data_IF_437354664958
#
_entry.id   IF_437354664958
#
_cell.length_a   1.000
_cell.length_b   1.000
_cell.length_c   1.000
_cell.angle_alpha   90.00
_cell.angle_beta   90.00
_cell.angle_gamma   90.00
#
_symmetry.space_group_name_H-M   'P 1'
#
loop_
_entity.id
_entity.type
_entity.pdbx_description
1 polymer ?
#
# COMPACT_ATOMS: atom_id res chain seq x y z
N UNK A 1 5.35 -34.80 -11.95
CA UNK A 1 5.20 -33.80 -12.95
C UNK A 1 4.96 -32.69 -11.63
N UNK A 2 6.46 -32.15 -10.76
CA UNK A 2 6.87 -31.72 -9.74
C UNK A 2 7.93 -30.90 -9.98
N UNK A 3 8.85 -30.87 -11.13
CA UNK A 3 10.00 -30.03 -11.15
C UNK A 3 9.77 -28.81 -11.95
N UNK A 4 8.77 -28.84 -12.88
CA UNK A 4 8.24 -27.56 -13.62
C UNK A 4 7.32 -26.56 -13.21
N UNK A 5 6.93 -26.74 -12.15
CA UNK A 5 6.00 -25.69 -11.10
C UNK A 5 7.25 -24.85 -10.36
N UNK A 6 8.32 -26.08 -9.56
CA UNK A 6 9.46 -24.66 -8.79
C UNK A 6 9.77 -23.97 -9.76
N UNK A 7 10.60 -24.16 -11.43
CA UNK A 7 11.24 -23.19 -11.71
C UNK A 7 10.29 -21.73 -11.99
N UNK A 8 9.06 -22.42 -11.86
CA UNK A 8 7.94 -21.26 -12.31
C UNK A 8 7.72 -19.92 -11.29
N UNK A 9 7.75 -19.96 -10.30
CA UNK A 9 7.18 -19.70 -9.30
C UNK A 9 8.89 -18.73 -9.06
N UNK A 10 10.12 -19.35 -8.63
CA UNK A 10 11.33 -18.85 -8.47
C UNK A 10 11.20 -16.93 -9.46
N UNK A 11 11.38 -17.73 -10.91
CA UNK A 11 11.40 -16.68 -11.99
C UNK A 11 10.43 -15.40 -11.95
N UNK A 12 9.42 -15.59 -11.39
CA UNK A 12 8.24 -14.41 -11.02
C UNK A 12 9.22 -13.46 -10.03
N UNK A 13 9.59 -14.33 -8.74
CA UNK A 13 9.86 -13.61 -7.78
C UNK A 13 11.20 -12.67 -8.06
N UNK A 14 11.97 -13.22 -8.90
CA UNK A 14 12.71 -12.29 -9.57
C UNK A 14 12.80 -11.04 -10.17
N UNK A 15 11.31 -11.54 -11.07
CA UNK A 15 11.17 -10.43 -11.96
C UNK A 15 10.85 -8.99 -11.00
N UNK A 16 9.81 -9.68 -10.20
CA UNK A 16 9.41 -8.23 -9.22
C UNK A 16 10.51 -7.88 -8.67
N UNK A 17 11.59 -8.78 -7.95
CA UNK A 17 12.44 -7.91 -7.44
C UNK A 17 13.21 -6.97 -8.00
N UNK A 18 13.78 -7.67 -9.30
CA UNK A 18 13.84 -6.41 -10.01
C UNK A 18 13.27 -5.21 -10.40
N UNK A 19 11.96 -5.29 -10.67
CA UNK A 19 10.70 -4.12 -10.57
C UNK A 19 10.95 -3.03 -9.41
N UNK A 20 11.32 -3.51 -8.57
CA UNK A 20 10.92 -3.06 -7.20
C UNK A 20 12.56 -2.45 -6.90
N UNK A 21 13.96 -2.87 -7.14
CA UNK A 21 14.69 -2.12 -7.33
C UNK A 21 15.08 -1.40 -8.46
N UNK A 22 14.32 -1.11 -9.64
CA UNK A 22 14.36 -0.13 -10.71
C UNK A 22 13.53 1.56 -10.01
N UNK A 23 12.76 0.65 -8.83
CA UNK A 23 12.04 2.55 -8.61
C UNK A 23 13.28 2.97 -7.93
N UNK A 24 14.23 2.89 -7.67
CA UNK A 24 15.74 3.25 -7.57
C UNK A 24 16.53 3.97 -8.45
N UNK A 25 16.30 3.97 -9.69
CA UNK A 25 16.88 4.10 -11.05
C UNK A 25 16.51 5.23 -11.36
N UNK A 26 17.55 6.06 -11.70
CA UNK A 26 18.28 7.48 -11.71
C UNK A 26 17.50 7.91 -13.40
N UNK A 27 16.94 7.02 -13.77
CA UNK A 27 15.97 6.87 -15.07
C UNK A 27 14.91 7.04 -14.87
N UNK A 28 13.96 8.20 -14.74
CA UNK A 28 12.69 8.22 -14.49
C UNK A 28 11.59 7.57 -15.41
N UNK A 29 11.62 7.11 -16.18
CA UNK A 29 11.13 6.58 -17.59
C UNK A 29 11.19 4.97 -16.43
N UNK A 30 12.03 4.52 -16.73
CA UNK A 30 12.52 2.84 -16.02
C UNK A 30 11.59 3.15 -14.82
N UNK A 31 11.92 3.73 -13.83
CA UNK A 31 11.41 4.26 -12.49
C UNK A 31 9.92 4.22 -12.65
N UNK A 32 9.23 4.90 -13.41
CA UNK A 32 7.56 4.97 -13.68
C UNK A 32 7.31 3.99 -13.84
N UNK A 33 7.87 3.01 -14.98
CA UNK A 33 7.31 1.57 -15.74
C UNK A 33 7.42 0.99 -14.90
N UNK A 34 8.98 0.84 -13.80
CA UNK A 34 8.35 -0.22 -13.03
C UNK A 34 7.38 -0.29 -11.97
N UNK A 35 7.22 0.98 -11.38
CA UNK A 35 5.92 1.29 -10.80
C UNK A 35 4.63 1.10 -11.24
N UNK A 36 4.42 1.15 -12.29
CA UNK A 36 3.24 0.79 -13.11
C UNK A 36 3.04 -0.72 -13.64
N UNK A 37 4.10 -0.87 -13.37
CA UNK A 37 3.92 -2.97 -13.79
C UNK A 37 3.69 -3.18 -12.33
N UNK A 38 4.50 -3.19 -11.32
CA UNK A 38 4.15 -3.26 -10.01
C UNK A 38 2.47 -3.10 -9.37
N UNK A 39 1.64 -2.14 -9.86
CA UNK A 39 0.68 -1.30 -9.98
C UNK A 39 -0.39 -2.40 -10.41
N UNK A 40 0.14 -2.99 -11.70
CA UNK A 40 -0.66 -3.75 -12.74
C UNK A 40 -0.52 -5.21 -11.89
N UNK A 41 0.40 -6.02 -11.73
CA UNK A 41 0.12 -7.04 -11.33
C UNK A 41 -0.44 -7.46 -9.71
N UNK A 42 -0.59 -6.23 -8.99
CA UNK A 42 -1.97 -6.59 -7.90
C UNK A 42 -1.19 -7.21 -6.99
N UNK A 43 -1.81 -8.08 -6.36
CA UNK A 43 -1.34 -8.77 -5.25
C UNK A 43 0.01 -9.94 -5.20
N UNK A 44 0.40 -10.39 -6.67
CA UNK A 44 1.18 -11.01 -7.01
C UNK A 44 2.85 -10.41 -6.73
N UNK A 45 2.53 -8.94 -6.86
CA UNK A 45 4.21 -8.18 -6.51
C UNK A 45 3.86 -8.34 -5.10
N UNK A 46 3.12 -8.30 -4.05
CA UNK A 46 3.23 -8.11 -2.81
C UNK A 46 4.43 -8.65 -1.85
N UNK A 47 4.99 -10.13 -1.89
CA UNK A 47 5.66 -10.60 -1.52
C UNK A 47 7.23 -9.73 -1.88
N UNK A 48 7.26 -9.56 -3.19
CA UNK A 48 8.42 -8.78 -3.50
C UNK A 48 8.84 -7.19 -2.63
N UNK A 49 7.63 -6.31 -2.66
CA UNK A 49 7.60 -4.92 -2.28
C UNK A 49 7.46 -5.00 -0.42
N UNK A 50 6.81 -6.72 -0.18
CA UNK A 50 6.81 -6.52 1.32
C UNK A 50 7.89 -6.67 1.60
N UNK A 51 9.13 -7.53 1.05
CA UNK A 51 10.70 -7.60 1.11
C UNK A 51 11.44 -6.32 1.49
N UNK A 52 10.75 -5.88 0.69
CA UNK A 52 11.50 -3.78 0.53
C UNK A 52 11.21 -3.29 1.61
N UNK A 53 10.12 -3.39 2.22
CA UNK A 53 9.06 -2.14 3.51
C UNK A 53 10.36 -1.48 4.02
N UNK A 54 11.85 -2.03 4.61
CA UNK A 54 12.99 -1.22 5.24
C UNK A 54 13.72 -0.89 4.26
N UNK A 55 13.82 -0.94 2.77
CA UNK A 55 14.35 -0.45 1.85
C UNK A 55 14.65 1.31 2.03
N UNK A 56 15.99 1.62 2.84
CA UNK A 56 15.96 2.65 2.69
C UNK A 56 16.68 3.48 1.68
N UNK A 57 17.20 2.82 0.36
CA UNK A 57 17.62 3.53 -0.62
C UNK A 57 16.64 4.57 -1.30
N UNK A 58 17.26 5.70 -1.67
CA UNK A 58 16.04 6.47 -2.23
C UNK A 58 15.92 6.23 -3.41
N UNK A 59 14.72 6.31 -3.49
CA UNK A 59 13.35 6.05 -5.20
C UNK A 59 13.45 7.17 -5.86
N UNK A 60 13.40 6.44 -7.22
CA UNK A 60 13.33 8.12 -8.11
C UNK A 60 12.93 9.50 -7.68
N UNK A 61 13.37 10.59 -7.39
CA UNK A 61 12.73 11.48 -6.49
C UNK A 61 11.68 12.59 -7.72
N UNK A 62 12.26 12.17 -9.50
CA UNK A 62 11.79 13.06 -10.11
C UNK A 62 10.08 12.30 -10.39
N UNK A 63 9.76 11.21 -10.31
CA UNK A 63 8.91 10.34 -10.40
C UNK A 63 7.65 10.35 -8.84
N UNK A 64 8.96 10.08 -7.56
CA UNK A 64 7.91 10.17 -6.10
C UNK A 64 7.61 11.51 -6.02
N UNK A 65 8.43 12.54 -6.22
CA UNK A 65 8.10 13.81 -5.29
C UNK A 65 6.83 14.02 -5.00
N UNK A 66 6.60 14.63 -3.77
CA UNK A 66 5.85 14.87 -2.79
C UNK A 66 6.20 16.67 -2.54
N UNK A 67 6.15 17.69 -3.21
CA UNK A 67 6.16 18.66 -3.27
C UNK A 67 5.71 19.47 -1.58
N UNK A 68 4.82 19.61 -1.30
CA UNK A 68 4.02 19.38 -0.08
C UNK A 68 4.33 18.85 1.28
N UNK A 69 4.98 17.32 1.42
CA UNK A 69 5.57 16.95 2.29
C UNK A 69 6.53 17.65 3.09
N UNK A 70 6.81 18.20 3.93
CA UNK A 70 8.15 18.60 4.50
C UNK A 70 8.83 17.87 5.68
N UNK A 71 9.98 17.35 5.61
CA UNK A 71 11.11 16.76 6.86
C UNK A 71 11.58 17.62 7.43
N UNK A 72 11.56 16.99 8.63
CA UNK A 72 12.55 18.41 9.75
C UNK A 72 13.89 17.52 9.49
N UNK A 73 14.82 18.44 9.38
CA UNK A 73 16.33 17.68 8.98
C UNK A 73 16.99 18.87 10.49
N UNK A 74 18.09 18.12 10.54
CA UNK A 74 19.55 18.89 11.44
C UNK A 74 19.54 20.66 10.99
N UNK A 75 19.24 20.86 9.55
CA UNK A 75 19.49 22.03 8.66
C UNK A 75 17.92 22.66 8.73
N UNK A 76 17.01 22.17 8.93
CA UNK A 76 15.72 22.64 9.43
C UNK A 76 14.95 21.95 8.13
N UNK A 77 14.22 22.79 7.59
CA UNK A 77 12.65 22.00 6.92
C UNK A 77 13.20 21.49 5.39
N UNK A 78 13.10 20.37 5.22
CA UNK A 78 13.70 19.87 3.84
C UNK A 78 12.23 19.20 2.80
N UNK A 79 12.52 19.64 1.85
CA UNK A 79 11.57 18.56 1.03
C UNK A 79 11.60 17.49 1.17
N UNK A 80 10.69 16.37 1.58
CA UNK A 80 10.78 14.97 2.19
C UNK A 80 11.03 14.01 0.72
N UNK A 81 11.94 13.19 0.79
CA UNK A 81 12.55 12.04 -0.23
C UNK A 81 12.03 11.22 -0.16
N UNK A 82 11.75 10.50 -0.35
CA UNK A 82 10.55 8.75 -0.48
C UNK A 82 11.99 7.99 -1.26
N UNK A 83 11.96 6.89 0.03
CA UNK A 83 12.89 5.94 0.19
C UNK A 83 11.88 4.38 -0.70
N UNK A 84 13.03 3.72 -1.47
CA UNK A 84 11.90 2.64 -1.84
C UNK A 84 11.13 1.45 -0.84
N UNK A 85 11.46 1.84 0.13
CA UNK A 85 10.50 1.14 1.30
C UNK A 85 9.48 2.25 1.22
N UNK A 86 9.47 3.32 1.41
CA UNK A 86 8.32 4.20 1.19
C UNK A 86 6.93 4.10 0.05
N UNK A 87 7.67 3.85 -0.80
CA UNK A 87 7.26 3.58 -2.23
C UNK A 87 6.38 1.90 -2.42
N UNK A 88 7.20 0.88 -1.86
CA UNK A 88 6.49 -0.29 -1.62
C UNK A 88 5.60 0.15 -1.12
N UNK A 89 5.12 0.76 0.15
CA UNK A 89 4.13 0.66 1.05
C UNK A 89 3.25 1.25 0.47
N UNK A 90 3.42 2.78 -0.10
CA UNK A 90 2.29 3.06 -0.70
C UNK A 90 1.42 2.40 -1.77
N UNK A 91 2.21 2.08 -2.48
CA UNK A 91 1.92 0.76 -3.73
C UNK A 91 0.98 -0.34 -2.70
N UNK A 92 1.60 -0.94 -1.73
CA UNK A 92 0.57 -1.76 -1.00
C UNK A 92 -0.97 -1.19 -0.77
N UNK A 93 -0.14 -0.25 -0.01
CA UNK A 93 -1.42 0.33 0.79
C UNK A 93 -2.43 0.73 0.04
N UNK A 94 -2.29 1.56 -1.02
CA UNK A 94 -3.10 2.08 -2.55
C UNK A 94 -3.26 1.00 -3.11
N UNK A 95 -2.89 -0.50 -3.28
CA UNK A 95 -3.55 -1.23 -4.08
C UNK A 95 -5.18 -1.84 -3.05
N UNK A 96 -4.45 -2.03 -2.00
CA UNK A 96 -5.67 -2.67 -0.65
C UNK A 96 -6.77 -1.66 -0.70
N UNK A 97 -6.38 -0.17 0.13
CA UNK A 97 -7.09 0.89 1.10
C UNK A 97 -7.59 1.75 -0.55
N UNK A 98 -6.99 1.59 -1.44
CA UNK A 98 -7.48 3.09 -2.18
C UNK A 98 -6.63 4.27 -2.12
N UNK A 99 -7.33 4.90 -2.41
CA UNK A 99 -7.11 6.48 -2.33
C UNK A 99 -8.29 7.08 -1.03
N UNK A 100 -7.64 7.27 -0.11
CA UNK A 100 -8.80 7.78 1.03
C UNK A 100 -8.34 9.34 1.13
N UNK A 101 -9.67 10.13 1.70
CA UNK A 101 -9.44 11.03 2.40
C UNK A 101 -8.70 11.55 3.14
N UNK A 102 -7.66 12.13 2.99
CA UNK A 102 -6.65 12.50 4.21
C UNK A 102 -6.69 12.53 5.71
N UNK A 103 -7.84 13.20 5.98
CA UNK A 103 -8.51 13.22 7.27
C UNK A 103 -8.78 11.80 7.46
N UNK A 104 -8.94 11.03 7.05
CA UNK A 104 -9.22 9.64 7.14
C UNK A 104 -7.88 8.99 7.72
N UNK A 105 -6.84 9.44 7.18
CA UNK A 105 -5.43 8.74 7.62
C UNK A 105 -5.13 7.68 8.84
N UNK A 106 -5.43 8.65 9.63
CA UNK A 106 -5.53 7.70 11.13
C UNK A 106 -6.35 6.05 11.42
N UNK A 107 -7.29 5.90 10.21
CA UNK A 107 -8.17 5.10 10.62
C UNK A 107 -7.77 3.54 9.46
N UNK A 108 -6.89 4.24 8.41
CA UNK A 108 -5.91 3.21 7.81
C UNK A 108 -5.54 1.60 8.86
N UNK A 109 -6.25 0.38 8.16
CA UNK A 109 -5.78 -0.84 8.60
C UNK A 109 -4.01 -1.32 8.38
N UNK A 110 -3.49 -1.15 7.33
CA UNK A 110 -2.29 -0.52 6.87
C UNK A 110 -1.47 -0.16 7.42
N UNK A 111 -0.84 0.19 8.33
CA UNK A 111 0.73 1.06 8.50
C UNK A 111 1.65 0.95 8.23
N UNK A 112 2.71 1.73 7.97
CA UNK A 112 4.66 1.74 7.73
C UNK A 112 4.55 0.38 8.36
N UNK A 113 3.96 0.47 10.32
CA UNK A 113 4.42 0.12 11.13
C UNK A 113 4.25 -1.68 11.06
N UNK A 114 2.79 -2.03 10.47
CA UNK A 114 2.57 -3.34 10.51
C UNK A 114 2.24 -3.76 8.90
N UNK A 115 2.78 -2.98 8.05
CA UNK A 115 2.62 -3.91 6.62
C UNK A 115 3.26 -5.18 6.43
N UNK A 116 4.35 -5.20 6.67
CA UNK A 116 4.87 -6.81 6.72
C UNK A 116 4.09 -7.80 7.22
N UNK A 117 3.63 -7.56 8.48
CA UNK A 117 2.82 -8.77 9.11
C UNK A 117 1.50 -8.71 8.81
N UNK A 118 0.82 -7.76 8.54
CA UNK A 118 -0.35 -8.21 7.78
C UNK A 118 -0.61 -8.86 6.36
N UNK A 119 0.05 -8.42 5.40
CA UNK A 119 0.48 -9.09 4.54
C UNK A 119 1.17 -10.27 4.33
N UNK A 120 1.85 -10.61 5.43
CA UNK A 120 1.77 -11.95 5.99
C UNK A 120 0.91 -13.24 6.61
N UNK A 121 0.25 -12.29 7.15
CA UNK A 121 -0.64 -12.88 8.03
C UNK A 121 -2.32 -13.22 6.91
N UNK A 122 -2.44 -12.37 5.70
CA UNK A 122 -3.30 -12.39 4.75
C UNK A 122 -2.80 -13.28 3.36
N UNK A 123 -1.62 -13.81 3.21
CA UNK A 123 -1.35 -14.49 2.41
C UNK A 123 -2.05 -15.16 1.21
N UNK A 124 -2.47 -14.98 0.64
CA UNK A 124 -3.14 -16.10 -0.60
C UNK A 124 -4.29 -15.80 -0.65
N UNK A 125 -4.77 -14.75 -0.36
CA UNK A 125 -6.28 -13.94 -0.61
C UNK A 125 -6.11 -12.99 -2.04
N UNK A 126 -7.00 -13.17 -2.20
CA UNK A 126 -7.68 -12.34 -3.40
C UNK A 126 -7.59 -10.63 -3.27
N UNK A 127 -7.41 -9.86 -4.12
CA UNK A 127 -6.96 -8.06 -4.05
C UNK A 127 -8.37 -7.37 -3.50
N UNK A 128 -9.76 -8.31 -3.71
CA UNK A 128 -10.88 -8.24 -3.37
C UNK A 128 -10.88 -8.17 -1.94
N UNK A 129 -10.62 -9.82 -1.58
CA UNK A 129 -10.77 -9.71 -0.14
C UNK A 129 -9.71 -9.03 0.46
N UNK A 130 -8.61 -8.66 0.24
CA UNK A 130 -7.51 -7.96 0.94
C UNK A 130 -8.63 -6.34 1.30
N UNK A 131 -8.69 -6.04 0.35
CA UNK A 131 -10.00 -4.84 0.53
C UNK A 131 -10.75 -5.14 1.31
N UNK A 132 -11.99 -5.54 1.35
CA UNK A 132 -12.60 -6.05 2.10
C UNK A 132 -12.58 -6.09 3.18
N UNK A 133 -11.22 -6.82 3.77
CA UNK A 133 -10.58 -6.92 5.21
C UNK A 133 -10.09 -5.92 5.73
N UNK A 134 -9.30 -4.69 4.91
CA UNK A 134 -9.03 -3.75 5.29
C UNK A 134 -10.04 -2.74 5.77
N UNK A 135 -11.30 -2.63 5.16
CA UNK A 135 -12.19 -1.67 5.30
C UNK A 135 -13.02 -2.19 6.67
N UNK A 136 -12.89 -3.03 6.57
CA UNK A 136 -13.46 -3.96 7.74
C UNK A 136 -13.19 -3.62 9.24
N UNK A 137 -11.46 -3.93 9.39
CA UNK A 137 -11.12 -3.92 10.62
C UNK A 137 -10.94 -1.84 10.69
N UNK A 138 -10.63 -0.70 9.40
CA UNK A 138 -10.85 0.39 9.53
C UNK A 138 -12.50 0.67 10.40
N UNK A 139 -13.42 0.22 9.88
CA UNK A 139 -14.42 0.24 10.02
C UNK A 139 -14.69 0.08 12.01
N UNK A 140 -14.18 -0.85 12.40
CA UNK A 140 -13.80 -1.49 13.82
C UNK A 140 -13.22 -0.73 13.99
N UNK A 141 -12.06 0.18 13.94
CA UNK A 141 -11.33 1.22 14.54
C UNK A 141 -12.17 2.49 14.64
N UNK A 142 -12.87 2.97 13.58
CA UNK A 142 -13.45 4.42 13.74
C UNK A 142 -14.49 4.26 14.69
N UNK A 143 -15.74 2.78 15.03
CA UNK A 143 -16.39 2.52 15.94
C UNK A 143 -15.84 2.54 17.14
N UNK A 144 -14.55 2.15 17.50
CA UNK A 144 -14.04 2.08 18.91
C UNK A 144 -13.64 3.59 19.13
N UNK A 145 -13.56 4.18 18.80
CA UNK A 145 -13.03 5.80 18.45
C UNK A 145 -14.66 6.46 18.73
N UNK A 146 -15.68 6.16 17.67
CA UNK A 146 -16.69 6.55 18.29
C UNK A 146 -17.02 6.04 19.60
N UNK A 147 -17.34 5.13 20.29
CA UNK A 147 -17.27 5.14 21.60
C UNK A 147 -17.19 5.99 22.22
N UNK A 148 -15.33 6.29 22.49
CA UNK A 148 -14.77 7.28 23.17
C UNK A 148 -15.46 8.58 23.12
N UNK A 149 -15.33 9.13 21.38
CA UNK A 149 -16.19 10.09 21.51
C UNK A 149 -17.17 9.57 20.56
N UNK A 150 -18.85 10.02 21.23
CA UNK A 150 -19.22 9.96 20.15
C UNK A 150 -20.19 11.21 19.12
N UNK A 151 -19.07 12.50 19.84
CA UNK A 151 -19.73 14.20 19.19
C UNK A 151 -18.69 14.15 18.11
N UNK A 152 -18.04 13.17 17.53
CA UNK A 152 -16.70 13.37 16.43
C UNK A 152 -17.45 13.17 15.12
N UNK A 153 -17.74 14.55 14.69
CA UNK A 153 -18.47 15.15 13.27
C UNK A 153 -17.20 14.34 12.08
N UNK A 154 -16.18 14.20 12.45
CA UNK A 154 -15.07 13.85 11.77
C UNK A 154 -15.23 11.95 12.07
N UNK A 155 -15.44 11.21 12.67
CA UNK A 155 -15.06 9.91 12.72
C UNK A 155 -16.60 9.70 12.12
N UNK A 156 -17.68 10.33 12.37
CA UNK A 156 -18.98 9.88 11.92
C UNK A 156 -19.06 10.38 10.22
N UNK A 157 -18.21 10.86 9.41
CA UNK A 157 -17.94 11.14 8.19
C UNK A 157 -17.00 9.81 7.80
N UNK A 158 -16.38 9.62 8.35
CA UNK A 158 -15.02 8.35 8.27
C UNK A 158 -16.25 7.05 7.97
N UNK A 159 -17.01 6.76 9.11
CA UNK A 159 -17.77 5.58 9.37
C UNK A 159 -18.79 5.50 8.00
N UNK A 160 -19.36 6.77 7.77
CA UNK A 160 -20.27 6.52 6.29
C UNK A 160 -19.68 6.32 5.20
N UNK A 161 -18.67 6.86 5.19
CA UNK A 161 -17.59 6.88 3.78
C UNK A 161 -16.93 5.30 3.62
N UNK A 162 -16.49 4.51 5.49
CA UNK A 162 -16.37 3.37 4.97
C UNK A 162 -17.31 2.56 4.57
N UNK A 163 -18.29 2.78 5.05
CA UNK A 163 -19.76 1.97 4.73
C UNK A 163 -20.07 1.49 3.58
N UNK A 164 -20.22 2.77 3.18
CA UNK A 164 -20.84 2.68 1.45
C UNK A 164 -19.77 2.11 0.78
N UNK A 165 -18.46 2.45 1.02
CA UNK A 165 -16.99 1.61 0.43
C UNK A 165 -16.95 0.14 0.53
N UNK A 166 -17.45 -0.55 1.24
CA UNK A 166 -17.64 -2.21 2.15
C UNK A 166 -18.60 -2.58 1.13
N UNK A 167 -19.60 -1.71 1.12
CA UNK A 167 -21.02 -2.00 0.54
C UNK A 167 -20.71 -2.64 -1.23
N UNK A 168 -20.25 -1.18 -1.51
CA UNK A 168 -19.51 -1.24 -3.14
C UNK A 168 -18.64 -2.54 -3.47
N UNK A 169 -17.50 -2.44 -2.38
CA UNK A 169 -16.43 -4.02 -2.58
C UNK A 169 -17.48 -5.59 -2.79
N UNK A 170 -18.37 -5.36 -2.01
CA UNK A 170 -19.07 -6.29 -1.47
C UNK A 170 -20.31 -6.83 -3.00
N UNK A 171 -20.63 -5.77 -3.51
CA UNK A 171 -21.05 -5.65 -4.59
C UNK A 171 -20.18 -6.22 -5.98
N UNK A 172 -19.36 -5.19 -5.77
CA UNK A 172 -18.35 -5.55 -6.98
C UNK A 172 -17.66 -7.05 -7.52
N UNK A 173 -18.64 -6.96 -8.48
CA UNK A 173 -17.95 -8.67 -9.23
C UNK A 173 -16.65 -8.91 -9.25
N UNK A 174 -16.41 -9.97 -8.95
CA UNK A 174 -14.92 -10.46 -9.02
C UNK A 174 -14.55 -9.99 -10.73
N UNK A 175 -13.58 -9.05 -11.00
CA UNK A 175 -12.66 -9.05 -12.53
C UNK A 175 -11.43 -9.72 -12.30
N UNK A 176 -12.09 -10.85 -13.17
CA UNK A 176 -10.76 -11.60 -13.75
C UNK A 176 -9.65 -11.06 -14.17
#
# INVERSE_FOLDING_TARGET
>A
MTALAIFFCFAIAQADDELVTRLASDDAASASAAYDSLAERGVDAFPALAARLDDETEANYEVFRNPTVMTKTRRGWAIYKPNVGDVAFLLIQRQIEGTWPGAFKDHHAITQSNAKDWITKHKGLTLKQLRILAVTESLSSVARELAKDSSSDLNTKCLAYLTERLTKLQEAKDKR
#
